data_IF_155763269973
#
_entry.id   IF_155763269973
#
_cell.length_a   1.000
_cell.length_b   1.000
_cell.length_c   1.000
_cell.angle_alpha   90.00
_cell.angle_beta   90.00
_cell.angle_gamma   90.00
#
_symmetry.space_group_name_H-M   'P 1'
#
loop_
_entity.id
_entity.type
_entity.pdbx_description
1 polymer ?
#
# COMPACT_ATOMS: atom_id res chain seq x y z
N UNK A 1 -21.50 21.42 -2.25
CA UNK A 1 -19.55 22.07 -1.50
C UNK A 1 -18.74 23.18 -2.94
N UNK A 2 -18.84 24.00 -3.26
CA UNK A 2 -17.71 24.65 -4.26
C UNK A 2 -16.30 24.41 -3.46
N UNK A 3 -15.64 23.48 -3.95
CA UNK A 3 -14.43 23.16 -3.17
C UNK A 3 -13.33 23.36 -4.56
N UNK A 4 -12.34 24.16 -4.29
CA UNK A 4 -11.54 24.47 -5.43
C UNK A 4 -10.89 23.11 -5.78
N UNK A 5 -11.16 23.46 -7.54
CA UNK A 5 -10.29 22.41 -8.14
C UNK A 5 -8.91 22.28 -8.39
N UNK A 6 -8.30 20.91 -9.13
CA UNK A 6 -7.16 21.31 -8.66
C UNK A 6 -6.32 22.43 -9.56
N UNK A 7 -7.24 22.79 -10.61
CA UNK A 7 -6.79 23.96 -11.75
C UNK A 7 -7.12 25.21 -11.19
N UNK A 8 -7.95 25.23 -10.24
CA UNK A 8 -7.75 26.72 -9.21
C UNK A 8 -6.51 26.48 -8.30
N UNK A 9 -6.30 25.28 -7.73
CA UNK A 9 -5.05 25.42 -6.60
C UNK A 9 -3.82 25.72 -7.27
N UNK A 10 -3.70 24.97 -8.69
CA UNK A 10 -2.45 25.38 -9.50
C UNK A 10 -2.32 26.81 -10.20
N UNK A 11 -3.54 27.53 -10.00
CA UNK A 11 -3.32 28.67 -10.45
C UNK A 11 -2.66 30.04 -9.73
N UNK A 12 -2.68 29.60 -8.31
CA UNK A 12 -2.65 30.62 -7.18
C UNK A 12 -1.06 30.29 -6.75
N UNK A 13 -0.69 29.28 -7.98
CA UNK A 13 1.09 29.23 -8.41
C UNK A 13 1.46 29.75 -9.68
N UNK A 14 0.88 30.50 -9.92
CA UNK A 14 1.29 30.84 -11.41
C UNK A 14 2.43 31.89 -11.43
N UNK A 15 2.68 32.71 -10.41
CA UNK A 15 4.12 33.48 -10.45
C UNK A 15 5.36 32.76 -9.71
N UNK A 16 5.12 31.53 -9.31
CA UNK A 16 6.01 30.49 -8.43
C UNK A 16 7.42 30.52 -9.66
N UNK A 17 7.92 31.17 -10.41
CA UNK A 17 8.70 31.25 -11.02
C UNK A 17 10.06 30.39 -11.00
N UNK A 18 10.44 29.84 -9.80
CA UNK A 18 11.08 28.47 -9.86
C UNK A 18 10.88 27.20 -9.63
N UNK A 19 9.68 26.60 -9.06
CA UNK A 19 9.35 25.75 -8.49
C UNK A 19 7.92 24.91 -9.34
N UNK A 20 8.37 23.71 -10.00
CA UNK A 20 6.89 22.85 -10.38
C UNK A 20 6.44 22.81 -9.29
N UNK A 21 5.21 23.16 -9.22
CA UNK A 21 4.11 22.59 -8.00
C UNK A 21 3.26 21.33 -8.30
N UNK A 22 3.12 20.43 -7.73
CA UNK A 22 2.50 19.33 -8.10
C UNK A 22 1.47 19.56 -7.02
N UNK A 23 -0.24 19.66 -7.59
CA UNK A 23 -1.15 19.53 -6.53
C UNK A 23 -2.18 18.48 -7.01
N UNK A 24 -3.23 18.22 -6.03
CA UNK A 24 -4.32 17.25 -6.21
C UNK A 24 -5.33 17.38 -5.11
N UNK A 25 -6.38 16.92 -5.20
CA UNK A 25 -7.55 17.08 -4.21
C UNK A 25 -8.40 16.39 -4.03
N UNK A 26 -8.59 15.63 -2.64
CA UNK A 26 -9.19 14.70 -2.42
C UNK A 26 -10.65 14.91 -1.72
N UNK A 27 -11.70 14.41 -1.98
CA UNK A 27 -13.25 14.59 -1.45
C UNK A 27 -13.14 13.24 -1.22
N UNK A 28 -13.72 13.32 0.57
CA UNK A 28 -13.92 12.30 1.31
C UNK A 28 -15.66 12.47 1.64
N UNK A 29 -16.29 11.63 1.07
CA UNK A 29 -18.19 11.87 1.06
C UNK A 29 -18.40 11.34 2.62
N UNK A 30 -17.62 10.33 3.17
CA UNK A 30 -18.45 9.58 4.30
C UNK A 30 -18.32 10.98 5.24
N UNK A 31 -17.06 11.51 5.23
CA UNK A 31 -16.54 12.71 6.43
C UNK A 31 -16.99 14.08 5.72
N UNK A 32 -17.72 14.20 4.91
CA UNK A 32 -17.72 15.70 3.77
C UNK A 32 -16.50 16.28 3.78
N UNK A 33 -15.39 15.95 4.13
CA UNK A 33 -13.65 16.73 4.01
C UNK A 33 -13.70 16.89 2.63
N UNK A 34 -12.50 18.28 2.37
CA UNK A 34 -11.80 18.07 1.34
C UNK A 34 -10.75 18.20 1.32
N UNK A 35 -9.35 17.34 0.99
CA UNK A 35 -8.16 17.95 1.39
C UNK A 35 -7.36 17.89 0.38
N UNK A 36 -6.20 19.15 0.57
CA UNK A 36 -5.86 19.37 -0.49
C UNK A 36 -4.34 18.96 -0.41
N UNK A 37 -3.60 18.65 -1.87
CA UNK A 37 -2.29 17.91 -1.88
C UNK A 37 -1.93 18.76 -2.26
N UNK A 38 -0.14 19.61 -1.37
CA UNK A 38 0.67 20.18 -2.75
C UNK A 38 2.17 20.34 -2.13
N UNK A 39 3.07 20.16 -3.20
CA UNK A 39 4.02 20.04 -2.98
C UNK A 39 4.86 20.50 -4.25
N UNK A 40 5.81 21.00 -3.38
CA UNK A 40 6.91 22.00 -4.16
C UNK A 40 7.79 20.97 -5.40
N UNK A 41 8.41 20.88 -6.19
CA UNK A 41 10.04 20.24 -6.53
C UNK A 41 10.72 21.18 -6.45
N UNK A 42 12.35 20.05 -6.28
CA UNK A 42 12.17 19.45 -5.90
C UNK A 42 11.71 18.88 -4.35
N UNK A 43 11.09 17.34 -4.49
CA UNK A 43 10.24 17.14 -3.36
C UNK A 43 11.33 16.58 -2.62
N UNK A 44 11.60 16.98 -1.58
CA UNK A 44 12.67 16.95 -0.09
C UNK A 44 11.80 15.68 1.04
N UNK A 45 10.18 16.04 0.84
CA UNK A 45 10.32 15.25 1.96
C UNK A 45 10.84 13.77 2.11
N UNK A 46 10.93 13.54 3.38
CA UNK A 46 10.84 11.68 3.70
C UNK A 46 9.77 11.29 4.11
N UNK A 47 8.87 11.62 4.43
CA UNK A 47 7.79 10.67 4.74
C UNK A 47 6.12 11.69 3.35
N UNK A 48 5.63 10.71 2.86
CA UNK A 48 3.98 11.18 2.18
C UNK A 48 2.69 10.49 3.17
N UNK A 49 1.96 11.12 3.56
CA UNK A 49 0.58 10.65 4.85
C UNK A 49 -0.46 10.90 3.67
N UNK A 50 -1.19 9.86 3.79
CA UNK A 50 -2.53 9.40 3.39
C UNK A 50 -2.67 9.82 2.01
N UNK A 51 -1.90 8.83 1.08
CA UNK A 51 -2.29 9.26 -0.53
C UNK A 51 -3.67 8.37 -1.10
N UNK A 52 -4.33 9.27 -1.62
CA UNK A 52 -5.20 8.58 -2.03
C UNK A 52 -5.28 8.06 -3.68
N UNK A 53 -6.55 7.64 -4.30
CA UNK A 53 -6.95 7.12 -5.62
C UNK A 53 -6.01 8.26 -6.33
N UNK A 54 -6.42 9.31 -5.87
CA UNK A 54 -6.30 10.45 -6.64
C UNK A 54 -5.12 11.15 -6.67
N UNK A 55 -4.31 10.05 -6.26
CA UNK A 55 -2.38 10.68 -6.72
C UNK A 55 -2.52 10.48 -8.03
N UNK A 56 -1.46 11.53 -8.87
CA UNK A 56 -1.75 11.56 -9.85
C UNK A 56 -0.36 10.69 -10.28
N UNK A 57 0.39 10.25 -9.50
CA UNK A 57 1.91 9.94 -9.68
C UNK A 57 3.08 10.98 -9.65
N UNK A 58 4.18 10.54 -10.15
CA UNK A 58 5.33 10.96 -9.96
C UNK A 58 6.70 10.92 -9.42
N UNK A 59 8.21 11.13 -9.72
CA UNK A 59 9.36 10.21 -8.68
C UNK A 59 9.58 11.27 -7.38
N UNK A 60 9.55 10.37 -6.64
CA UNK A 60 9.49 10.79 -4.53
C UNK A 60 10.74 10.15 -4.42
N UNK A 61 12.24 10.82 -4.62
CA UNK A 61 13.44 9.55 -4.49
C UNK A 61 13.72 10.36 -3.17
N UNK A 62 13.44 11.24 -2.43
CA UNK A 62 13.51 11.17 -1.19
C UNK A 62 12.39 10.77 -0.41
N UNK A 63 11.37 10.27 -0.39
CA UNK A 63 10.41 9.55 0.11
C UNK A 63 10.56 8.25 0.82
N UNK A 64 11.08 8.07 2.04
CA UNK A 64 11.17 6.41 2.37
C UNK A 64 10.14 5.81 3.26
N UNK A 65 8.93 6.96 3.83
CA UNK A 65 7.73 6.46 4.08
C UNK A 65 6.49 6.86 4.08
N UNK A 66 5.25 5.89 3.37
CA UNK A 66 3.98 6.65 3.24
C UNK A 66 2.99 5.65 3.78
N UNK A 67 1.60 6.33 3.74
CA UNK A 67 0.70 5.63 4.37
C UNK A 67 -0.35 6.14 3.17
N UNK A 68 -1.31 5.25 2.67
CA UNK A 68 -2.36 5.02 2.27
C UNK A 68 -3.80 5.02 2.49
N UNK A 69 -4.47 5.69 2.04
CA UNK A 69 -6.16 5.88 3.00
C UNK A 69 -6.94 6.25 1.58
N UNK A 70 -8.25 5.91 1.16
CA UNK A 70 -9.24 6.77 0.52
C UNK A 70 -10.41 5.87 0.60
N UNK A 71 -11.73 6.58 0.78
CA UNK A 71 -12.94 5.91 0.99
C UNK A 71 -13.38 4.92 0.07
N UNK A 72 -12.87 4.85 -1.34
CA UNK A 72 -12.78 3.76 -2.29
C UNK A 72 -11.55 2.26 -2.36
N UNK A 73 -11.49 1.52 -2.75
CA UNK A 73 -10.87 0.34 -3.15
C UNK A 73 -9.53 0.82 -3.77
N UNK A 74 -8.73 -0.07 -3.37
CA UNK A 74 -7.42 0.32 -3.90
C UNK A 74 -7.27 -0.86 -4.89
N UNK A 75 -7.04 -0.73 -6.62
CA UNK A 75 -7.11 -1.46 -6.88
C UNK A 75 -5.27 -1.62 -7.71
N UNK A 76 -5.35 -3.16 -8.24
CA UNK A 76 -3.56 -3.34 -8.59
C UNK A 76 -3.30 -2.38 -9.25
N UNK A 77 -3.60 -1.90 -10.25
CA UNK A 77 -3.21 -0.03 -11.15
C UNK A 77 -2.66 0.50 -10.04
N UNK A 78 -3.05 0.95 -8.85
CA UNK A 78 -3.24 1.37 -7.41
C UNK A 78 -1.86 1.45 -6.90
N UNK A 79 -1.50 0.11 -6.64
CA UNK A 79 -0.17 -0.26 -6.39
C UNK A 79 1.11 -0.35 -7.23
N UNK A 80 1.06 -0.09 -8.36
CA UNK A 80 1.55 -0.22 -9.43
C UNK A 80 2.26 1.44 -9.35
N UNK A 81 1.50 2.57 -9.57
CA UNK A 81 1.73 3.92 -9.59
C UNK A 81 2.52 3.80 -8.30
N UNK A 82 2.01 3.57 -7.07
CA UNK A 82 2.75 3.95 -5.78
C UNK A 82 4.60 3.07 -6.11
N UNK A 83 3.93 1.69 -6.51
CA UNK A 83 5.63 1.11 -6.56
C UNK A 83 6.77 2.41 -7.21
N UNK A 84 5.86 2.63 -8.78
CA UNK A 84 6.73 3.55 -9.48
C UNK A 84 6.86 4.66 -9.18
N UNK A 85 6.12 5.56 -8.13
CA UNK A 85 6.57 6.53 -7.82
C UNK A 85 7.41 6.90 -6.72
N UNK A 86 7.33 5.75 -5.81
CA UNK A 86 8.29 5.46 -4.30
C UNK A 86 9.12 4.61 -4.51
N UNK A 87 10.67 4.59 -5.50
CA UNK A 87 11.60 3.65 -5.74
C UNK A 87 11.94 3.28 -4.60
N UNK A 88 12.64 3.98 -3.23
CA UNK A 88 13.02 3.89 -1.92
C UNK A 88 12.52 3.29 -0.66
N UNK A 89 11.11 3.10 -0.60
CA UNK A 89 10.26 3.48 0.23
C UNK A 89 10.46 1.98 1.01
N UNK A 90 10.43 2.57 2.17
CA UNK A 90 11.23 1.69 3.28
C UNK A 90 10.02 1.30 4.30
N UNK A 91 8.85 2.13 4.36
CA UNK A 91 7.56 1.98 5.18
C UNK A 91 6.57 1.85 4.12
N UNK A 92 6.00 1.36 4.77
CA UNK A 92 4.62 1.41 3.55
C UNK A 92 3.07 0.62 4.77
N UNK A 93 2.50 1.87 5.21
CA UNK A 93 1.42 2.01 5.93
C UNK A 93 -0.55 2.12 5.25
N UNK A 94 -1.03 0.30 5.51
CA UNK A 94 -2.17 0.70 4.28
C UNK A 94 -3.28 0.78 5.45
N UNK A 95 -3.93 1.98 4.66
CA UNK A 95 -5.55 1.99 5.80
C UNK A 95 -6.82 2.09 5.12
N UNK A 96 -7.05 1.07 4.71
CA UNK A 96 -7.94 0.89 3.70
C UNK A 96 -8.86 -0.28 3.75
N UNK A 97 -10.26 -0.32 4.55
CA UNK A 97 -10.97 -1.50 4.68
C UNK A 97 -12.20 -2.17 3.56
N UNK A 98 -12.01 -1.21 2.40
CA UNK A 98 -13.15 -1.41 0.99
C UNK A 98 -12.23 -2.33 0.79
N UNK A 99 -13.19 -4.09 0.07
CA UNK A 99 -12.37 -4.74 -0.75
C UNK A 99 -12.13 -4.38 -1.85
N UNK A 100 -10.94 -4.97 -2.83
CA UNK A 100 -10.90 -4.61 -3.80
C UNK A 100 -12.01 -5.26 -4.93
N UNK A 101 -12.63 -4.19 -5.62
CA UNK A 101 -13.45 -4.71 -6.73
C UNK A 101 -12.82 -5.90 -7.79
N UNK A 102 -11.88 -5.29 -8.28
CA UNK A 102 -11.58 -6.20 -9.15
C UNK A 102 -10.00 -6.94 -8.46
N UNK A 103 -9.98 -8.11 -8.03
CA UNK A 103 -8.98 -8.96 -7.31
C UNK A 103 -8.01 -9.38 -8.18
N UNK A 104 -8.75 -9.74 -9.48
CA UNK A 104 -8.18 -10.10 -10.64
C UNK A 104 -8.78 -9.93 -11.46
N UNK A 105 -8.83 -9.03 -12.55
CA UNK A 105 -9.09 -8.70 -13.71
C UNK A 105 -10.09 -9.66 -14.54
N UNK A 106 -11.43 -9.99 -14.14
CA UNK A 106 -12.15 -10.25 -14.70
C UNK A 106 -13.14 -9.35 -15.28
N UNK A 107 -12.62 -9.16 -16.48
CA UNK A 107 -13.42 -8.86 -17.78
C UNK A 107 -12.86 -8.58 -19.19
N UNK A 108 -11.86 -9.11 -19.52
CA UNK A 108 -11.48 -9.51 -21.18
C UNK A 108 -11.90 -10.70 -21.47
N UNK A 109 -12.58 -11.19 -22.84
CA UNK A 109 -12.81 -12.33 -23.12
C UNK A 109 -11.38 -12.53 -24.05
N UNK A 110 -10.08 -11.82 -23.42
CA UNK A 110 -8.70 -12.63 -23.38
C UNK A 110 -8.48 -13.04 -22.20
N UNK A 111 -8.04 -14.12 -21.97
CA UNK A 111 -7.82 -15.08 -20.57
C UNK A 111 -6.70 -14.57 -20.74
N UNK A 112 -5.73 -13.64 -20.55
CA UNK A 112 -3.89 -14.27 -20.50
C UNK A 112 -3.59 -12.06 -20.52
N UNK A 113 -4.05 -11.28 -20.04
CA UNK A 113 -3.87 -10.44 -19.53
C UNK A 113 -2.91 -11.01 -18.04
N UNK A 114 -2.06 -11.09 -18.24
CA UNK A 114 -0.74 -11.29 -17.05
C UNK A 114 -1.02 -9.95 -16.40
N UNK A 115 -1.22 -9.40 -15.33
CA UNK A 115 -0.93 -7.86 -14.74
C UNK A 115 0.81 -8.10 -14.59
N UNK A 116 1.42 -6.79 -14.29
CA UNK A 116 2.77 -6.58 -14.18
C UNK A 116 2.46 -7.10 -12.18
N UNK A 117 3.94 -7.53 -11.65
CA UNK A 117 3.93 -7.65 -10.95
C UNK A 117 4.48 -6.18 -9.94
N UNK A 118 4.04 -6.11 -8.61
CA UNK A 118 4.67 -5.12 -7.96
C UNK A 118 5.56 -5.64 -7.14
N UNK A 119 6.51 -4.44 -7.28
CA UNK A 119 7.88 -4.78 -6.96
C UNK A 119 8.35 -3.66 -5.65
N UNK A 120 8.39 -4.00 -4.15
CA UNK A 120 8.64 -3.13 -3.60
C UNK A 120 10.51 -3.65 -2.81
N UNK A 121 11.49 -3.32 -3.61
CA UNK A 121 12.78 -3.95 -2.97
C UNK A 121 13.12 -3.24 -1.95
N UNK A 122 13.18 -2.50 -1.24
CA UNK A 122 13.33 -1.95 -0.28
C UNK A 122 12.61 -2.08 1.20
N UNK A 123 11.62 -2.37 1.04
CA UNK A 123 10.42 -2.05 1.82
C UNK A 123 10.82 -3.22 3.08
N UNK A 124 11.12 -2.81 4.18
CA UNK A 124 11.03 -3.42 5.31
C UNK A 124 10.60 -3.37 6.31
N UNK A 125 9.02 -2.44 6.15
CA UNK A 125 8.07 -2.22 6.89
C UNK A 125 6.60 -1.97 6.14
N UNK A 126 6.23 -3.18 6.53
CA UNK A 126 4.68 -3.11 5.99
C UNK A 126 3.39 -3.69 7.29
N UNK A 127 2.62 -2.51 6.91
CA UNK A 127 1.89 -2.53 8.13
C UNK A 127 0.44 -2.56 7.47
N UNK A 128 -0.41 -3.63 7.84
CA UNK A 128 -2.03 -4.18 7.41
C UNK A 128 -2.65 -4.04 8.50
N UNK A 129 -2.40 -3.43 9.54
CA UNK A 129 -3.55 -3.65 10.97
C UNK A 129 -4.95 -3.05 10.31
N UNK A 130 -4.74 -2.21 9.78
CA UNK A 130 -6.38 -1.42 9.16
C UNK A 130 -6.36 -1.67 7.81
N UNK A 131 -6.29 -2.69 6.95
CA UNK A 131 -6.06 -3.09 5.85
C UNK A 131 -7.23 -4.38 5.73
N UNK A 132 -8.22 -4.18 4.58
CA UNK A 132 -9.24 -5.34 4.42
C UNK A 132 -7.92 -6.67 3.42
N UNK A 133 -8.57 -7.81 3.93
CA UNK A 133 -8.21 -9.15 3.71
C UNK A 133 -7.65 -9.30 2.12
N UNK A 134 -7.84 -8.48 1.09
CA UNK A 134 -7.79 -8.77 -0.39
C UNK A 134 -6.14 -7.79 -0.21
N UNK A 135 -6.27 -6.92 0.34
CA UNK A 135 -4.56 -6.09 0.14
C UNK A 135 -3.68 -7.49 1.18
N UNK A 136 -3.83 -7.74 2.09
CA UNK A 136 -3.25 -8.81 2.80
C UNK A 136 -2.55 -10.03 1.74
N UNK A 137 -3.93 -10.60 0.89
CA UNK A 137 -3.64 -11.51 -0.54
C UNK A 137 -2.74 -11.32 -0.44
N UNK A 138 -3.05 -9.56 -1.26
CA UNK A 138 -2.24 -9.05 -3.00
C UNK A 138 -0.24 -9.10 -2.49
N UNK A 139 -0.35 -8.39 -1.45
CA UNK A 139 1.05 -8.27 -0.50
C UNK A 139 1.64 -9.72 -0.32
N UNK A 140 1.23 -10.84 0.04
CA UNK A 140 1.65 -12.01 0.42
C UNK A 140 1.99 -12.75 -0.78
N UNK A 141 0.83 -13.11 -1.78
CA UNK A 141 1.02 -13.44 -3.01
C UNK A 141 2.41 -13.22 -3.78
N UNK A 142 2.76 -14.16 -4.25
CA UNK A 142 4.24 -14.04 -4.72
C UNK A 142 4.05 -13.40 -6.34
N UNK A 143 2.74 -14.22 -6.98
CA UNK A 143 2.53 -13.69 -8.05
C UNK A 143 2.15 -12.48 -8.41
N UNK A 144 1.53 -11.86 -7.58
CA UNK A 144 1.43 -10.27 -7.56
C UNK A 144 2.36 -9.48 -7.27
N UNK A 145 2.93 -9.42 -5.79
CA UNK A 145 3.93 -8.39 -5.36
C UNK A 145 4.94 -9.68 -5.31
N UNK A 146 6.25 -8.86 -5.11
CA UNK A 146 7.48 -8.96 -4.91
C UNK A 146 7.97 -8.14 -3.83
N UNK A 147 8.25 -8.47 -2.64
CA UNK A 147 9.13 -7.71 -1.38
C UNK A 147 10.30 -7.91 -1.02
N UNK A 148 11.17 -7.12 -0.76
CA UNK A 148 12.36 -7.30 -0.14
C UNK A 148 12.22 -8.34 0.93
N UNK A 149 13.83 -8.93 0.86
CA UNK A 149 14.15 -9.80 1.64
C UNK A 149 14.58 -8.95 2.78
N UNK A 150 13.93 -9.45 4.29
CA UNK A 150 13.88 -8.94 5.48
C UNK A 150 12.86 -7.68 5.93
N UNK A 151 11.43 -8.28 5.24
CA UNK A 151 10.51 -7.61 5.17
C UNK A 151 9.63 -7.62 6.76
N UNK A 152 9.12 -6.96 7.56
CA UNK A 152 8.73 -6.92 8.74
C UNK A 152 7.42 -6.53 8.84
N UNK A 153 6.12 -7.55 8.88
CA UNK A 153 4.56 -8.08 8.90
C UNK A 153 4.20 -7.08 9.75
N UNK A 154 3.03 -6.43 9.73
CA UNK A 154 2.26 -5.93 10.82
C UNK A 154 0.80 -5.83 10.52
N UNK A 155 0.26 -7.19 11.03
CA UNK A 155 -1.48 -7.94 10.35
C UNK A 155 -2.01 -8.19 11.82
N UNK A 156 -3.56 -8.13 11.72
CA UNK A 156 -4.00 -8.93 12.20
C UNK A 156 -3.95 -10.15 12.37
N UNK A 157 -4.20 -10.84 12.85
CA UNK A 157 -3.59 -12.40 13.07
C UNK A 157 -4.96 -13.31 12.50
N UNK A 158 -6.27 -12.88 12.62
CA UNK A 158 -7.40 -13.77 12.34
C UNK A 158 -7.44 -13.23 10.23
N UNK A 159 -7.25 -12.40 10.44
CA UNK A 159 -7.18 -11.69 8.89
C UNK A 159 -5.87 -12.67 8.09
N UNK A 160 -4.90 -12.53 8.46
CA UNK A 160 -3.56 -13.49 8.03
C UNK A 160 -4.07 -15.09 8.06
N UNK A 161 -4.63 -15.95 8.83
CA UNK A 161 -4.94 -16.94 9.67
C UNK A 161 -5.99 -17.14 8.03
N UNK A 162 -6.81 -16.38 7.73
CA UNK A 162 -7.72 -16.32 6.75
C UNK A 162 -7.25 -16.64 5.21
N UNK A 163 -6.42 -15.34 5.02
CA UNK A 163 -5.34 -15.69 3.80
C UNK A 163 -4.59 -16.35 3.42
N UNK A 164 -3.84 -17.34 4.47
CA UNK A 164 -3.07 -18.14 4.41
C UNK A 164 -3.43 -19.71 4.41
N UNK A 165 -5.09 -20.00 4.49
CA UNK A 165 -5.92 -20.70 4.89
C UNK A 165 -5.32 -21.53 6.31
N UNK A 166 -5.45 -20.78 7.29
CA UNK A 166 -4.73 -21.26 8.52
C UNK A 166 -3.14 -22.53 8.38
N UNK A 167 -2.49 -21.42 7.33
CA UNK A 167 -0.99 -21.46 7.30
C UNK A 167 -0.86 -22.63 6.53
N UNK A 168 -1.53 -22.96 5.47
CA UNK A 168 -1.43 -24.24 4.54
C UNK A 168 -1.48 -23.80 3.16
N UNK A 169 -1.96 -22.77 2.84
CA UNK A 169 -1.80 -22.43 1.53
C UNK A 169 -0.19 -21.80 1.07
N UNK A 170 0.21 -22.74 0.05
CA UNK A 170 1.85 -22.40 -0.39
C UNK A 170 1.88 -21.27 -1.09
N UNK A 171 0.81 -20.94 -1.94
CA UNK A 171 1.34 -19.95 -2.82
C UNK A 171 1.35 -18.72 -2.28
N UNK A 172 0.85 -18.27 -0.80
CA UNK A 172 1.37 -17.19 0.06
C UNK A 172 2.65 -17.34 0.94
N UNK A 173 3.36 -18.56 0.87
CA UNK A 173 4.52 -18.98 1.26
C UNK A 173 5.45 -18.54 1.18
N UNK A 174 6.25 -18.19 -0.02
CA UNK A 174 6.90 -17.52 -0.99
C UNK A 174 7.21 -16.53 0.00
N UNK A 175 6.23 -15.39 -0.61
CA UNK A 175 6.41 -14.04 0.69
C UNK A 175 6.76 -14.24 1.90
N UNK A 176 5.62 -15.29 2.50
CA UNK A 176 5.93 -15.47 3.90
C UNK A 176 7.59 -15.66 4.39
N UNK A 177 8.17 -16.59 3.39
CA UNK A 177 9.42 -16.98 3.98
C UNK A 177 10.74 -15.73 3.75
N UNK A 178 10.15 -14.75 3.16
CA UNK A 178 11.12 -13.50 2.82
C UNK A 178 10.80 -12.54 4.14
N UNK A 179 10.22 -12.23 5.02
CA UNK A 179 9.56 -11.80 6.32
C UNK A 179 10.25 -12.53 7.38
N UNK A 180 11.34 -11.27 7.43
CA UNK A 180 11.70 -11.63 8.99
C UNK A 180 11.13 -11.43 10.29
N UNK A 181 10.05 -10.20 10.27
CA UNK A 181 9.52 -10.28 11.19
C UNK A 181 8.10 -10.31 11.05
N UNK A 182 7.05 -10.73 11.81
CA UNK A 182 5.35 -11.52 11.92
C UNK A 182 5.28 -10.35 13.23
N UNK A 183 4.90 -9.39 12.90
CA UNK A 183 4.17 -8.89 14.43
C UNK A 183 2.55 -8.91 14.43
N UNK A 184 1.96 -9.17 14.92
CA UNK A 184 0.38 -9.66 15.11
C UNK A 184 -0.75 -8.74 16.20
N UNK A 185 -1.13 -7.91 15.67
CA UNK A 185 -2.35 -7.69 16.32
C UNK A 185 -3.39 -8.28 16.74
N UNK A 186 -3.63 -8.52 18.12
CA UNK A 186 -4.66 -9.40 18.93
C UNK A 186 -3.55 -10.08 20.33
N UNK A 187 -4.94 -10.85 21.28
CA UNK A 187 -4.39 -11.41 22.37
C UNK A 187 -4.33 -12.79 22.18
N UNK A 188 -3.20 -13.48 21.14
CA UNK A 188 -3.35 -14.68 20.84
C UNK A 188 -2.18 -15.21 21.45
N UNK A 189 -1.74 -16.03 22.01
CA UNK A 189 -0.11 -17.03 22.17
C UNK A 189 -0.01 -17.33 20.10
N UNK A 190 0.63 -17.68 20.11
CA UNK A 190 1.15 -17.32 18.41
C UNK A 190 1.10 -19.17 18.41
N UNK A 191 0.50 -20.12 17.77
CA UNK A 191 1.07 -21.39 17.30
C UNK A 191 1.86 -21.65 16.85
N UNK A 192 2.59 -22.73 17.01
CA UNK A 192 3.67 -23.46 16.45
C UNK A 192 3.88 -23.40 15.09
N UNK A 193 2.60 -23.91 14.52
CA UNK A 193 2.53 -23.92 13.09
C UNK A 193 2.57 -22.77 12.28
N UNK A 194 2.57 -21.41 12.81
CA UNK A 194 2.78 -20.16 12.45
C UNK A 194 4.21 -20.10 12.51
N UNK A 195 5.25 -20.37 13.17
CA UNK A 195 6.51 -20.11 13.24
C UNK A 195 7.05 -21.35 12.20
N UNK A 196 6.64 -22.28 11.59
CA UNK A 196 6.85 -23.16 10.67
C UNK A 196 6.82 -22.15 8.90
N UNK A 197 5.30 -21.78 9.43
CA UNK A 197 4.85 -20.89 7.92
C UNK A 197 6.12 -19.55 7.90
N UNK A 198 6.11 -18.92 8.68
CA UNK A 198 6.67 -17.73 8.71
C UNK A 198 8.65 -17.76 9.65
N UNK A 199 9.46 -18.69 9.12
CA UNK A 199 10.47 -19.15 9.66
C UNK A 199 11.23 -18.16 10.37
N UNK A 200 10.92 -16.89 10.18
CA UNK A 200 12.32 -15.71 11.16
C UNK A 200 11.57 -15.14 12.25
N UNK A 201 9.80 -15.56 12.04
CA UNK A 201 9.19 -14.46 13.46
C UNK A 201 10.11 -14.61 14.69
N UNK A 202 10.02 -12.80 14.82
CA UNK A 202 10.40 -12.73 16.25
C UNK A 202 8.85 -12.25 17.05
N UNK A 203 8.45 -12.88 18.30
CA UNK A 203 7.19 -12.12 19.01
C UNK A 203 7.66 -11.41 20.04
N UNK A 204 7.27 -9.89 19.79
CA UNK A 204 7.14 -9.03 20.75
C UNK A 204 6.34 -9.22 21.85
N UNK A 205 6.82 -9.50 23.25
CA UNK A 205 6.03 -9.87 24.24
C UNK A 205 5.93 -7.93 24.80
#
# INVERSE_FOLDING_TARGET
MNLPSNEDIQYTFEDFHHNHIISYVDYFSDTQQGRCHIYSYPYTLSEYNKITNNFPGGVFKCVSKISLYDERPFEHEFFLRIAQSFPFVKKLILENMKPQNDKQCKNSEDDNQVLPIIEYPYLIKLDLTEAHLDYIELFLLDTKTRLSNNGNLVVIYQALRRVTEKFTKDATRINGEKLHRLSLLGKYRIPKYVKEYFSHTEILN
#
